data_IF_243181384924
#
_entry.id   IF_243181384924
#
_cell.length_a   1.000
_cell.length_b   1.000
_cell.length_c   1.000
_cell.angle_alpha   90.00
_cell.angle_beta   90.00
_cell.angle_gamma   90.00
#
_symmetry.space_group_name_H-M   'P 1'
#
loop_
_entity.id
_entity.type
_entity.pdbx_description
1 polymer ?
#
# COMPACT_ATOMS: atom_id res chain seq x y z
N UNK A 1 -9.79 15.34 -16.98
CA UNK A 1 -9.42 15.42 -15.38
C UNK A 1 -8.26 14.81 -15.42
N UNK A 2 -7.65 15.18 -13.98
CA UNK A 2 -6.37 15.45 -13.88
C UNK A 2 -6.73 14.72 -12.42
N UNK A 3 -5.56 13.81 -11.98
CA UNK A 3 -5.07 13.32 -11.14
C UNK A 3 -5.33 14.32 -9.67
N UNK A 4 -5.90 13.77 -8.85
CA UNK A 4 -6.03 14.79 -7.44
C UNK A 4 -5.56 13.81 -6.33
N UNK A 5 -4.97 14.43 -5.27
CA UNK A 5 -4.76 13.71 -3.93
C UNK A 5 -5.84 13.51 -3.33
N UNK A 6 -6.22 12.73 -2.22
CA UNK A 6 -7.10 12.10 -1.79
C UNK A 6 -6.30 11.01 -0.72
N UNK A 7 -6.67 11.54 0.80
CA UNK A 7 -6.57 11.24 1.93
C UNK A 7 -7.17 9.62 2.01
N UNK A 8 -6.49 8.40 2.26
CA UNK A 8 -7.67 7.29 2.52
C UNK A 8 -7.23 7.15 3.72
N UNK A 9 -8.02 6.32 4.58
CA UNK A 9 -7.93 5.98 6.06
C UNK A 9 -8.43 4.76 5.82
N UNK A 10 -8.22 3.71 6.72
CA UNK A 10 -8.60 2.48 6.64
C UNK A 10 -7.73 1.73 8.45
N UNK A 11 -8.65 0.59 8.98
CA UNK A 11 -7.73 -0.18 10.11
C UNK A 11 -7.00 -0.94 10.13
N UNK A 12 -6.02 -1.18 10.74
CA UNK A 12 -5.44 -2.52 10.79
C UNK A 12 -5.14 -2.50 12.15
N UNK A 13 -5.03 -4.17 11.91
CA UNK A 13 -4.68 -4.62 13.90
C UNK A 13 -2.95 -4.41 13.81
N UNK A 14 -2.30 -3.90 14.59
CA UNK A 14 -1.17 -3.70 15.19
C UNK A 14 -1.02 -4.13 16.77
N UNK A 15 0.55 -4.39 17.17
CA UNK A 15 0.29 -4.85 18.02
C UNK A 15 0.62 -3.82 19.25
N UNK A 16 0.95 -2.45 18.53
CA UNK A 16 1.30 -0.99 18.83
C UNK A 16 1.23 -0.13 18.16
N UNK A 17 1.16 1.11 18.82
CA UNK A 17 1.38 2.65 17.92
C UNK A 17 2.66 2.19 16.83
N UNK A 18 3.33 2.12 17.38
CA UNK A 18 4.65 2.18 17.10
C UNK A 18 4.97 1.07 15.58
N UNK A 19 4.34 0.03 15.84
CA UNK A 19 4.38 -0.48 14.62
C UNK A 19 3.29 0.18 13.89
N UNK A 20 2.11 0.57 14.21
CA UNK A 20 1.06 1.22 12.60
C UNK A 20 1.81 2.04 12.34
N UNK A 21 2.59 2.98 12.91
CA UNK A 21 3.37 4.02 12.25
C UNK A 21 4.73 3.26 11.33
N UNK A 22 5.59 2.46 11.55
CA UNK A 22 6.14 2.36 10.81
C UNK A 22 5.43 1.90 9.41
N UNK A 23 4.14 0.73 9.41
CA UNK A 23 3.27 0.67 8.28
C UNK A 23 3.44 2.16 7.63
N UNK A 24 2.75 2.50 8.48
CA UNK A 24 2.37 4.14 7.49
C UNK A 24 3.74 4.56 6.60
N UNK A 25 4.83 4.52 7.42
CA UNK A 25 5.91 5.10 7.00
C UNK A 25 6.40 4.04 5.85
N UNK A 26 6.06 2.84 5.82
CA UNK A 26 6.86 1.95 4.55
C UNK A 26 6.14 2.26 3.29
N UNK A 27 4.41 2.76 3.92
CA UNK A 27 3.67 2.43 2.22
C UNK A 27 4.19 4.24 1.61
N UNK A 28 4.13 5.39 2.62
CA UNK A 28 4.92 6.52 2.09
C UNK A 28 5.94 6.34 1.53
N UNK A 29 6.80 5.89 1.71
CA UNK A 29 8.68 4.91 0.91
C UNK A 29 8.07 5.01 -0.42
N UNK A 30 7.31 3.59 -0.37
CA UNK A 30 7.16 2.77 -1.32
C UNK A 30 6.76 4.12 -2.63
N UNK A 31 5.68 4.88 -2.20
CA UNK A 31 5.28 5.89 -3.33
C UNK A 31 6.08 6.91 -3.45
N UNK A 32 6.50 7.23 -2.32
CA UNK A 32 7.84 8.32 -2.52
C UNK A 32 9.02 7.81 -3.65
N UNK A 33 9.73 6.22 -3.61
CA UNK A 33 10.50 6.07 -4.22
C UNK A 33 9.75 5.84 -5.65
N UNK A 34 8.57 5.02 -5.98
CA UNK A 34 7.82 5.29 -7.41
C UNK A 34 7.94 6.65 -8.06
N UNK A 35 7.29 7.64 -7.22
CA UNK A 35 7.76 9.01 -7.56
C UNK A 35 9.01 9.29 -8.24
N UNK A 36 10.21 9.00 -7.69
CA UNK A 36 11.55 9.63 -7.47
C UNK A 36 11.76 8.60 -9.18
N UNK A 37 11.62 7.47 -9.60
CA UNK A 37 11.44 6.50 -11.09
C UNK A 37 10.38 7.29 -12.00
N UNK A 38 9.94 8.27 -11.68
CA UNK A 38 9.02 9.11 -12.60
C UNK A 38 7.65 8.25 -12.65
N UNK A 39 7.39 7.44 -11.41
CA UNK A 39 5.96 6.56 -12.02
C UNK A 39 4.83 7.05 -10.71
N UNK A 40 4.07 7.49 -11.29
CA UNK A 40 2.68 8.09 -9.98
C UNK A 40 2.05 6.54 -9.99
N UNK A 41 1.93 6.35 -8.76
CA UNK A 41 0.88 5.29 -8.19
C UNK A 41 -0.10 5.82 -7.79
N UNK A 42 -1.21 5.72 -9.08
CA UNK A 42 -2.43 5.44 -8.72
C UNK A 42 -3.69 4.51 -8.41
N UNK A 43 -4.70 4.88 -7.37
CA UNK A 43 -5.75 4.07 -6.83
C UNK A 43 -5.73 3.04 -7.78
N UNK A 44 -5.77 3.45 -9.39
CA UNK A 44 -6.41 2.24 -10.25
C UNK A 44 -5.53 1.20 -10.36
N UNK A 45 -4.00 1.74 -10.39
CA UNK A 45 -2.95 1.01 -10.33
C UNK A 45 -2.62 0.04 -8.74
N UNK A 46 -2.52 0.62 -8.17
CA UNK A 46 -2.67 -0.14 -7.10
C UNK A 46 -4.19 -1.43 -6.64
N UNK A 47 -5.00 -0.64 -6.59
CA UNK A 47 -6.10 -1.43 -6.34
C UNK A 47 -5.80 -3.18 -7.78
N UNK A 48 -5.39 -3.02 -8.53
CA UNK A 48 -5.08 -3.99 -9.57
C UNK A 48 -3.79 -4.92 -8.78
N UNK A 49 -2.98 -3.92 -8.45
CA UNK A 49 -1.97 -4.81 -7.68
C UNK A 49 -2.22 -5.11 -6.29
N UNK A 50 -3.22 -4.87 -5.56
CA UNK A 50 -3.70 -5.80 -4.68
C UNK A 50 -4.61 -6.88 -5.12
N UNK A 51 -5.75 -6.87 -6.36
CA UNK A 51 -6.34 -8.13 -6.84
C UNK A 51 -5.42 -8.84 -7.48
N UNK A 52 -4.24 -9.12 -7.63
CA UNK A 52 -3.03 -9.30 -8.15
C UNK A 52 -2.81 -10.29 -6.90
N UNK A 53 -2.38 -9.55 -5.72
CA UNK A 53 -1.73 -10.22 -4.63
C UNK A 53 -3.31 -11.03 -4.01
N UNK A 54 -4.12 -10.80 -4.36
CA UNK A 54 -5.37 -11.46 -3.48
C UNK A 54 -5.45 -12.72 -3.90
N UNK A 55 -4.52 -12.86 -5.38
CA UNK A 55 -5.07 -14.48 -6.16
C UNK A 55 -3.65 -15.49 -6.05
N UNK A 56 -2.80 -14.40 -5.33
CA UNK A 56 -1.44 -14.48 -5.55
C UNK A 56 -0.82 -16.09 -4.22
N UNK A 57 -0.37 -16.78 -4.14
CA UNK A 57 -0.39 -18.32 -2.94
C UNK A 57 0.58 -17.84 -2.26
N UNK A 58 1.57 -17.70 -2.76
CA UNK A 58 2.73 -16.89 -1.67
C UNK A 58 2.52 -15.84 -0.93
N UNK A 59 1.75 -14.59 -1.72
CA UNK A 59 1.21 -13.53 -0.36
C UNK A 59 0.06 -14.22 0.42
N UNK A 60 -0.87 -15.12 0.05
CA UNK A 60 -1.87 -14.96 0.94
C UNK A 60 -1.25 -15.99 2.15
N UNK A 61 -0.33 -16.87 1.52
CA UNK A 61 0.10 -17.75 2.61
C UNK A 61 0.62 -17.34 3.85
N UNK A 62 1.78 -15.93 3.15
CA UNK A 62 2.14 -15.25 4.13
C UNK A 62 1.38 -14.58 5.12
N UNK A 63 -0.18 -13.70 4.73
CA UNK A 63 -1.11 -13.18 5.33
C UNK A 63 -1.80 -13.94 6.16
N UNK A 64 -1.93 -15.25 5.80
CA UNK A 64 -2.69 -16.10 6.63
C UNK A 64 -1.95 -16.71 7.87
N UNK A 65 -0.74 -16.08 8.10
CA UNK A 65 0.07 -16.52 9.18
C UNK A 65 -1.06 -15.88 10.69
#
# INVERSE_FOLDING_TARGET
>A
MGLQVYEIKFKLYAESQAEADALQTELLSFVKYKREQGIAVTASKLMKALQQFKNNIFVNNYLNL
#
